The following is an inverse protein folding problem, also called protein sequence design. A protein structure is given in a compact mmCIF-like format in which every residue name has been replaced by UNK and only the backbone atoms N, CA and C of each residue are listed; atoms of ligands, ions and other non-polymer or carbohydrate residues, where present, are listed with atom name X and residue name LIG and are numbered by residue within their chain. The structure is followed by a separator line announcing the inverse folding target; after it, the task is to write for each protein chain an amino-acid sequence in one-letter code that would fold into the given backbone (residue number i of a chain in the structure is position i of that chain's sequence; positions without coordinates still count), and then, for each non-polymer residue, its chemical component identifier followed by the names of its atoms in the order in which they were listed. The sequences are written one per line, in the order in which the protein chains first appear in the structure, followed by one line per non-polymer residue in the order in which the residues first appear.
data_IF_895398535229
#
_entry.id   IF_895398535229
#
_cell.length_a   1.000
_cell.length_b   1.000
_cell.length_c   1.000
_cell.angle_alpha   90.00
_cell.angle_beta   90.00
_cell.angle_gamma   90.00
#
_symmetry.space_group_name_H-M   'P 1'
#
loop_
_entity.id
_entity.type
_entity.pdbx_description
1 polymer ?
#
# COMPACT_ATOMS: atom_id res chain seq x y z
N UNK A 1 14.30 22.47 -13.04
CA UNK A 1 12.96 22.23 -13.23
C UNK A 1 12.46 22.78 -11.29
N UNK A 2 11.21 23.58 -11.91
CA UNK A 2 10.66 24.34 -10.78
C UNK A 2 10.04 23.34 -9.51
N UNK A 3 10.25 23.42 -7.91
CA UNK A 3 9.75 22.84 -7.30
C UNK A 3 8.47 22.20 -7.39
N UNK A 4 7.66 21.20 -7.50
CA UNK A 4 6.64 20.25 -6.99
C UNK A 4 5.72 21.23 -6.15
N UNK A 5 4.94 21.86 -6.67
CA UNK A 5 3.11 22.51 -5.93
C UNK A 5 3.06 21.32 -4.56
N UNK A 6 2.65 22.61 -3.39
CA UNK A 6 2.13 22.06 -2.32
C UNK A 6 0.87 21.48 -2.72
N UNK A 7 0.55 20.50 -2.51
CA UNK A 7 -0.89 19.85 -2.78
C UNK A 7 -1.92 19.49 -1.24
N UNK A 8 -2.91 19.50 -1.67
CA UNK A 8 -4.07 19.32 -0.42
C UNK A 8 -5.03 18.06 -1.06
N UNK A 9 -4.85 17.36 0.09
CA UNK A 9 -5.89 15.96 -0.54
C UNK A 9 -6.92 15.35 0.72
N UNK A 10 -8.07 15.36 0.69
CA UNK A 10 -8.77 14.83 1.41
C UNK A 10 -8.77 13.18 2.08
N UNK A 11 -8.28 12.93 3.23
CA UNK A 11 -7.65 11.42 3.49
C UNK A 11 -9.57 10.71 4.04
N UNK A 12 -10.05 10.15 3.59
CA UNK A 12 -11.45 10.10 3.52
C UNK A 12 -11.81 8.83 4.54
N UNK A 13 -11.24 7.85 4.45
CA UNK A 13 -10.73 5.99 5.03
C UNK A 13 -9.61 5.94 4.78
N UNK A 14 -9.51 5.22 6.37
CA UNK A 14 -8.01 4.21 6.38
C UNK A 14 -8.05 2.96 6.67
N UNK A 15 -7.16 1.74 6.53
CA UNK A 15 -7.34 1.06 7.27
C UNK A 15 -5.59 0.38 7.38
N UNK A 16 -5.70 -0.44 8.50
CA UNK A 16 -4.26 -0.94 8.60
C UNK A 16 -4.65 -2.72 9.06
N UNK A 17 -3.42 -3.08 8.88
CA UNK A 17 -2.94 -4.95 9.30
C UNK A 17 -1.98 -5.04 9.33
N UNK A 18 -1.62 -5.53 10.78
CA UNK A 18 -0.63 -5.58 10.90
C UNK A 18 -0.29 -7.23 11.18
N UNK A 19 0.60 -7.84 11.68
CA UNK A 19 0.80 -9.24 11.94
C UNK A 19 -0.67 -10.33 12.70
N UNK A 20 -0.51 -11.25 13.23
CA UNK A 20 -1.88 -11.62 14.28
C UNK A 20 -1.39 -12.56 15.08
N UNK A 21 -1.49 -12.62 16.03
CA UNK A 21 -0.88 -13.64 17.22
C UNK A 21 -0.45 -12.87 17.64
N UNK A 22 0.56 -13.78 18.44
CA UNK A 22 1.76 -13.02 19.60
C UNK A 22 2.68 -11.92 18.61
N UNK A 23 2.94 -12.33 17.52
CA UNK A 23 3.82 -10.94 16.02
C UNK A 23 2.76 -9.90 16.57
N UNK A 24 1.66 -9.60 16.93
CA UNK A 24 0.97 -8.47 16.50
C UNK A 24 0.97 -7.51 17.86
N UNK A 25 1.37 -8.03 18.81
CA UNK A 25 1.21 -7.47 20.27
C UNK A 25 1.77 -5.88 20.35
N UNK A 26 1.00 -5.05 20.53
CA UNK A 26 1.80 -3.60 20.54
C UNK A 26 2.08 -3.02 19.04
N UNK A 27 1.35 -3.60 17.81
CA UNK A 27 1.42 -2.73 16.51
C UNK A 27 0.15 -2.49 16.12
N UNK A 28 -0.11 -0.86 15.50
CA UNK A 28 -1.60 -1.41 14.96
C UNK A 28 -2.40 -1.79 14.08
N UNK A 29 -3.58 -2.49 14.28
CA UNK A 29 -3.68 -3.14 13.65
C UNK A 29 -4.01 -4.54 13.23
N UNK A 30 -3.44 -4.86 14.70
CA UNK A 30 -3.65 -6.35 14.81
C UNK A 30 -4.89 -7.10 14.96
N UNK A 31 -4.97 -8.35 13.93
CA UNK A 31 -6.08 -9.21 14.36
C UNK A 31 -5.73 -10.25 14.67
N UNK A 32 -7.25 -10.53 15.79
CA UNK A 32 -7.27 -11.84 16.39
C UNK A 32 -7.26 -13.64 15.21
N UNK A 33 -7.58 -13.24 14.07
CA UNK A 33 -7.48 -14.69 13.49
C UNK A 33 -7.22 -14.09 12.10
N UNK A 34 -6.85 -15.50 11.74
CA UNK A 34 -6.31 -15.87 10.19
C UNK A 34 -7.16 -14.97 9.29
N UNK A 35 -6.03 -14.27 8.20
CA UNK A 35 -6.88 -13.75 7.08
C UNK A 35 -7.92 -14.85 6.31
N UNK A 36 -8.97 -14.38 5.82
CA UNK A 36 -10.04 -15.36 4.99
C UNK A 36 -9.23 -15.75 4.13
N UNK A 37 -9.50 -16.69 3.64
CA UNK A 37 -8.71 -17.52 1.62
C UNK A 37 -9.27 -16.47 1.11
N UNK A 38 -8.45 -16.14 0.05
CA UNK A 38 -8.75 -15.71 -1.41
C UNK A 38 -9.21 -16.70 -2.67
N UNK A 39 -9.67 -16.79 -3.10
CA UNK A 39 -9.78 -17.81 -4.20
C UNK A 39 -8.98 -17.17 -5.61
N UNK A 40 -7.64 -18.61 -5.58
CA UNK A 40 -7.23 -18.03 -6.72
C UNK A 40 -5.97 -17.51 -6.13
N UNK A 41 -6.02 -17.01 -4.78
CA UNK A 41 -4.42 -16.27 -4.13
C UNK A 41 -4.51 -17.30 -2.73
N UNK A 42 -3.55 -18.53 -2.87
CA UNK A 42 -3.39 -19.52 -2.06
C UNK A 42 -2.17 -19.60 -1.36
N UNK A 43 -1.22 -19.25 -2.33
CA UNK A 43 0.37 -19.73 -1.98
C UNK A 43 0.56 -18.86 -0.94
N UNK A 44 0.57 -17.53 -0.83
CA UNK A 44 1.25 -16.71 0.02
C UNK A 44 -0.23 -15.90 0.70
N UNK A 45 0.11 -14.83 1.58
CA UNK A 45 -0.61 -13.82 2.07
C UNK A 45 -0.36 -12.39 1.53
N UNK A 46 0.05 -12.58 0.44
CA UNK A 46 0.00 -11.35 0.00
C UNK A 46 -0.91 -10.69 -0.77
N UNK A 47 -1.69 -11.16 -1.52
CA UNK A 47 -3.39 -10.92 -1.98
C UNK A 47 -4.11 -11.25 -0.96
N UNK A 48 -4.49 -12.08 0.21
CA UNK A 48 -5.35 -12.05 1.01
C UNK A 48 -4.94 -10.63 2.20
N UNK A 49 -3.62 -10.11 2.17
CA UNK A 49 -3.03 -8.77 3.08
C UNK A 49 -4.01 -7.65 2.31
N UNK A 50 -3.92 -7.39 0.93
CA UNK A 50 -4.44 -6.28 -0.12
C UNK A 50 -5.52 -5.94 0.23
N UNK A 51 -6.50 -7.48 0.08
CA UNK A 51 -8.02 -7.51 -0.20
C UNK A 51 -8.27 -7.27 0.80
N UNK A 52 -7.84 -7.81 2.31
CA UNK A 52 -8.78 -7.28 3.62
C UNK A 52 -8.40 -6.01 4.05
N UNK A 53 -7.55 -5.49 3.67
CA UNK A 53 -6.77 -3.80 4.22
C UNK A 53 -7.72 -3.07 3.10
N UNK A 54 -8.12 -3.34 1.73
CA UNK A 54 -8.54 -2.50 0.66
C UNK A 54 -10.33 -2.88 1.11
N UNK A 55 -10.95 -4.12 1.50
CA UNK A 55 -12.01 -4.30 1.91
C UNK A 55 -12.28 -3.64 3.40
N UNK A 56 -11.86 -3.35 4.05
CA UNK A 56 -11.89 -2.80 5.51
C UNK A 56 -12.12 -0.95 5.29
N UNK A 57 -11.17 -1.07 4.13
CA UNK A 57 -11.32 0.76 4.62
C UNK A 57 -12.22 1.01 2.97
N UNK A 58 -12.44 0.61 2.10
CA UNK A 58 -13.68 0.51 1.34
C UNK A 58 -14.96 0.47 1.89
N UNK A 59 -15.08 -0.52 2.86
CA UNK A 59 -16.79 -0.64 3.27
C UNK A 59 -17.46 -1.40 2.94
N UNK A 60 -18.30 -2.27 2.94
CA UNK A 60 -18.82 -3.46 2.12
C UNK A 60 -19.83 -2.84 1.24
N UNK A 61 -20.11 -2.89 -0.04
CA UNK A 61 -21.05 -1.74 -1.31
C UNK A 61 -22.68 -2.23 -0.34
N UNK A 62 -22.78 -1.36 -0.70
CA UNK A 62 -24.40 -0.85 -0.24
C UNK A 62 -24.83 -0.55 0.81
N UNK A 63 -23.98 -0.33 1.83
CA UNK A 63 -24.34 0.69 2.96
C UNK A 63 -23.79 1.48 2.90
N UNK A 64 -24.22 2.17 4.07
CA UNK A 64 -24.25 3.32 4.11
C UNK A 64 -22.67 4.09 4.54
N UNK A 65 -21.91 2.97 5.16
CA UNK A 65 -20.59 3.41 4.90
C UNK A 65 -19.37 3.68 3.64
N UNK A 66 -20.43 2.29 3.01
CA UNK A 66 -19.21 2.71 1.54
C UNK A 66 -18.81 3.66 1.05
N UNK A 67 -17.40 3.96 1.02
CA UNK A 67 -16.43 5.04 0.33
C UNK A 67 -16.14 5.14 -0.63
N UNK A 68 -16.80 4.01 -1.58
CA UNK A 68 -16.92 3.87 -2.97
C UNK A 68 -17.83 4.61 -3.44
N UNK A 69 -19.03 4.56 -2.93
CA UNK A 69 -20.61 5.34 -3.64
C UNK A 69 -20.56 5.56 -4.73
N UNK A 70 -21.21 6.36 -5.49
CA UNK A 70 -21.25 6.57 -6.79
C UNK A 70 -20.24 6.95 -7.84
N UNK A 71 -18.91 6.75 -7.62
CA UNK A 71 -17.53 7.15 -7.43
C UNK A 71 -16.70 6.27 -8.26
N UNK A 72 -17.65 4.46 -8.29
CA UNK A 72 -16.37 3.56 -8.44
C UNK A 72 -15.74 3.58 -10.19
N UNK A 73 -16.49 3.91 -10.79
CA UNK A 73 -15.93 4.32 -12.42
C UNK A 73 -14.85 5.43 -12.27
N UNK A 74 -15.12 6.03 -11.25
CA UNK A 74 -13.75 7.51 -11.36
C UNK A 74 -12.60 6.91 -10.70
N UNK A 75 -12.97 6.07 -9.72
CA UNK A 75 -11.72 5.52 -8.65
C UNK A 75 -10.72 4.70 -8.97
N UNK A 76 -9.33 5.01 -8.76
CA UNK A 76 -8.21 4.56 -9.26
C UNK A 76 -7.70 3.76 -8.13
N UNK A 77 -6.59 3.01 -8.31
CA UNK A 77 -6.21 2.14 -7.26
C UNK A 77 -4.07 2.31 -7.64
N UNK A 78 -3.28 2.53 -6.33
CA UNK A 78 -2.39 2.25 -6.30
C UNK A 78 -1.85 1.59 -5.36
N UNK A 79 -0.45 0.63 -5.70
CA UNK A 79 0.02 -0.34 -4.98
C UNK A 79 1.05 -0.01 -4.83
N UNK A 80 1.48 -0.43 -3.73
CA UNK A 80 2.94 0.11 -3.09
C UNK A 80 3.74 -1.20 -2.99
N UNK A 81 4.96 -1.61 -3.21
CA UNK A 81 5.42 -2.75 -2.42
C UNK A 81 6.81 -2.80 -3.01
N UNK A 82 7.75 -2.57 -2.11
CA UNK A 82 9.53 -3.20 -2.57
C UNK A 82 9.64 -4.20 -3.44
N UNK A 83 9.10 -5.66 -2.66
CA UNK A 83 9.24 -7.00 -3.49
C UNK A 83 8.18 -7.88 -3.76
N UNK A 84 7.42 -7.30 -4.06
CA UNK A 84 5.48 -7.80 -4.41
C UNK A 84 5.31 -9.19 -3.97
N UNK A 85 4.88 -10.50 -4.34
CA UNK A 85 4.32 -11.56 -4.21
C UNK A 85 5.85 -12.28 -3.83
N UNK A 86 6.61 -12.10 -3.60
CA UNK A 86 7.97 -12.96 -3.32
C UNK A 86 7.89 -14.47 -2.88
N UNK A 87 6.88 -14.47 -2.09
CA UNK A 87 6.61 -16.07 -1.77
C UNK A 87 6.36 -17.06 -2.71
N UNK A 88 5.04 -16.53 -3.75
CA UNK A 88 4.72 -16.87 -4.74
C UNK A 88 5.69 -16.94 -5.53
N UNK A 89 6.14 -16.16 -6.06
CA UNK A 89 7.25 -16.17 -7.04
C UNK A 89 8.37 -16.98 -7.03
N UNK A 90 8.70 -16.86 -5.67
CA UNK A 90 9.63 -18.25 -5.32
C UNK A 90 9.24 -19.59 -5.56
N UNK A 91 7.96 -19.70 -5.29
CA UNK A 91 7.76 -21.35 -4.75
C UNK A 91 7.20 -21.56 -6.86
N UNK A 92 6.88 -20.80 -7.34
CA UNK A 92 6.74 -20.79 -9.10
C UNK A 92 8.26 -20.57 -9.37
N UNK A 93 9.07 -20.10 -9.12
CA UNK A 93 10.53 -20.36 -9.66
C UNK A 93 10.89 -21.61 -9.25
N UNK A 94 11.01 -22.42 -7.73
CA UNK A 94 11.41 -23.38 -7.19
C UNK A 94 10.51 -24.55 -8.47
N UNK A 95 8.89 -24.45 -8.43
CA UNK A 95 8.44 -25.41 -9.59
C UNK A 95 8.65 -25.83 -10.94
N UNK A 96 9.20 -24.49 -11.28
CA UNK A 96 9.73 -25.07 -12.56
C UNK A 96 11.15 -25.49 -12.93
N UNK A 97 11.78 -25.33 -11.91
CA UNK A 97 13.19 -25.79 -12.19
C UNK A 97 12.75 -27.21 -11.52
N UNK A 98 12.01 -27.71 -10.37
CA UNK A 98 11.56 -29.50 -10.64
C UNK A 98 10.94 -30.03 -11.67
N UNK A 99 10.87 -29.25 -12.78
CA UNK A 99 10.42 -29.66 -14.03
C UNK A 99 8.81 -30.27 -13.82
N UNK A 100 8.05 -29.60 -12.36
CA UNK A 100 6.29 -29.89 -12.08
C UNK A 100 6.00 -28.79 -13.21
N UNK A 101 4.60 -29.80 -13.51
CA UNK A 101 3.27 -28.98 -14.10
C UNK A 101 3.08 -27.70 -13.17
N UNK A 102 3.43 -26.49 -13.51
CA UNK A 102 2.90 -25.07 -13.02
C UNK A 102 1.39 -25.12 -13.35
N UNK A 103 0.68 -25.12 -12.41
CA UNK A 103 -1.17 -24.44 -12.78
C UNK A 103 -0.78 -23.56 -13.67
N UNK A 104 -1.53 -22.97 -14.58
CA UNK A 104 -1.10 -21.72 -15.28
C UNK A 104 -1.89 -20.22 -14.30
N UNK A 105 -2.69 -20.73 -13.43
CA UNK A 105 -3.63 -19.44 -12.60
C UNK A 105 -1.91 -19.28 -11.52
N UNK A 106 -0.81 -20.32 -11.34
CA UNK A 106 0.46 -19.25 -10.58
C UNK A 106 0.75 -18.15 -11.31
N UNK A 107 0.78 -17.93 -12.51
CA UNK A 107 1.74 -17.04 -13.23
C UNK A 107 1.09 -15.71 -12.69
N UNK A 108 -0.54 -15.98 -13.19
CA UNK A 108 -1.20 -14.62 -12.59
C UNK A 108 -1.53 -14.15 -11.15
N UNK A 109 -1.22 -15.16 -10.20
CA UNK A 109 -0.99 -14.97 -8.61
C UNK A 109 0.28 -14.32 -8.44
N UNK A 110 1.20 -14.67 -9.61
CA UNK A 110 2.64 -13.91 -8.92
C UNK A 110 2.92 -12.54 -9.60
N UNK A 111 1.70 -11.80 -10.35
CA UNK A 111 1.65 -10.03 -10.57
C UNK A 111 0.99 -9.70 -9.15
N UNK A 112 1.99 -8.94 -8.57
CA UNK A 112 1.69 -8.25 -7.41
C UNK A 112 0.01 -7.07 -7.66
N UNK A 113 -0.50 -6.81 -8.95
CA UNK A 113 -1.84 -6.10 -9.33
C UNK A 113 -2.97 -7.11 -9.06
N UNK A 114 -2.91 -8.95 -9.27
CA UNK A 114 -4.02 -9.10 -9.50
C UNK A 114 -4.90 -9.61 -8.82
N UNK A 115 -4.92 -9.63 -7.51
CA UNK A 115 -5.67 -9.30 -6.79
C UNK A 115 -6.31 -8.40 -6.29
N UNK A 116 -6.12 -6.97 -7.23
CA UNK A 116 -6.52 -6.01 -7.30
C UNK A 116 -8.28 -5.93 -8.33
N UNK A 117 -8.16 -7.20 -8.99
CA UNK A 117 -9.22 -7.25 -10.06
C UNK A 117 -10.73 -8.00 -9.22
N UNK A 118 -10.43 -8.56 -7.92
CA UNK A 118 -11.88 -8.59 -6.80
C UNK A 118 -11.70 -7.71 -6.14
N UNK A 119 -11.25 -7.01 -5.65
CA UNK A 119 -11.50 -5.10 -5.31
C UNK A 119 -12.24 -4.90 -6.73
N UNK A 120 -11.95 -4.62 -8.15
CA UNK A 120 -12.22 -3.99 -8.97
C UNK A 120 -13.66 -4.53 -9.22
N UNK A 121 -13.97 -5.29 -9.26
CA UNK A 121 -15.03 -6.20 -9.26
C UNK A 121 -16.53 -6.10 -8.38
N UNK A 122 -15.61 -5.92 -7.59
CA UNK A 122 -16.64 -5.82 -6.13
C UNK A 122 -17.06 -4.51 -6.05
N UNK A 123 -16.52 -3.47 -5.76
CA UNK A 123 -16.54 -2.34 -5.81
C UNK A 123 -17.09 -1.32 -7.14
N UNK A 124 -16.97 -2.02 -8.17
CA UNK A 124 -17.07 -1.63 -9.64
C UNK A 124 -16.51 0.18 -9.91
N UNK A 125 -15.13 -0.30 -9.91
CA UNK A 125 -13.49 0.64 -9.93
C UNK A 125 -13.03 0.23 -11.54
N UNK A 126 -13.20 1.36 -12.19
CA UNK A 126 -12.82 1.21 -13.64
C UNK A 126 -11.80 2.09 -13.78
N UNK A 127 -11.18 3.26 -12.98
CA UNK A 127 -9.99 3.90 -13.12
C UNK A 127 -8.82 2.60 -13.12
N UNK A 128 -7.82 3.98 -13.48
CA UNK A 128 -6.55 3.05 -13.29
C UNK A 128 -5.41 1.94 -12.62
N UNK A 129 -5.10 1.33 -12.82
CA UNK A 129 -4.80 0.38 -11.82
C UNK A 129 -3.36 0.33 -11.68
N UNK A 130 -2.52 0.80 -10.91
CA UNK A 130 -0.91 0.88 -10.93
C UNK A 130 -0.62 -0.03 -9.63
N UNK A 131 0.73 -0.28 -9.87
CA UNK A 131 1.37 -1.17 -8.60
C UNK A 131 3.40 -0.09 -8.84
N UNK A 132 3.02 0.27 -8.21
CA UNK A 132 4.83 0.86 -7.91
C UNK A 132 5.59 0.01 -7.04
N UNK A 133 7.09 -0.25 -7.46
CA UNK A 133 8.13 -0.67 -6.87
C UNK A 133 9.35 -0.12 -6.54
N UNK A 134 9.19 0.82 -5.37
CA UNK A 134 10.10 1.70 -5.17
C UNK A 134 11.39 1.00 -4.35
N UNK A 135 12.51 1.73 -4.14
CA UNK A 135 13.54 1.31 -3.47
C UNK A 135 13.69 2.11 -2.15
N UNK A 136 13.15 3.36 -2.43
CA UNK A 136 13.75 4.37 -0.99
C UNK A 136 12.55 5.56 -0.53
N UNK A 137 11.55 5.42 -1.25
CA UNK A 137 10.11 5.79 -0.41
C UNK A 137 8.98 5.70 -1.61
N UNK A 138 8.39 4.15 -0.81
CA UNK A 138 7.26 3.76 -2.00
C UNK A 138 6.08 4.52 -1.48
N UNK A 139 6.30 4.50 -0.61
CA UNK A 139 5.11 5.38 0.19
C UNK A 139 4.55 6.71 -0.84
N UNK A 140 5.76 7.49 -0.27
CA UNK A 140 5.74 8.88 -1.11
C UNK A 140 5.69 9.01 -2.87
N UNK A 141 5.86 7.73 -3.40
CA UNK A 141 5.87 7.46 -4.42
C UNK A 141 4.47 7.74 -4.96
N UNK A 142 3.46 6.31 -4.28
CA UNK A 142 2.81 6.24 -4.77
C UNK A 142 1.67 7.01 -4.18
N UNK A 143 1.55 7.91 -3.28
CA UNK A 143 0.98 8.82 -2.71
C UNK A 143 1.18 10.04 -4.02
N UNK A 144 2.21 10.45 -4.10
CA UNK A 144 2.59 11.27 -5.41
C UNK A 144 2.09 10.90 -6.61
N UNK A 145 1.92 9.61 -7.18
CA UNK A 145 1.13 9.03 -8.07
C UNK A 145 -0.45 9.49 -8.09
N UNK A 146 -0.99 9.39 -6.74
CA UNK A 146 -2.15 8.94 -6.15
C UNK A 146 -2.54 11.20 -6.08
N UNK A 147 -1.72 12.04 -5.92
CA UNK A 147 -1.92 13.04 -6.40
C UNK A 147 -2.07 13.39 -7.47
N UNK A 148 -1.06 13.05 -8.65
CA UNK A 148 -1.29 13.54 -10.34
C UNK A 148 -2.68 12.58 -10.46
N UNK A 149 -3.25 11.58 -10.36
CA UNK A 149 -4.67 10.67 -10.88
C UNK A 149 -5.40 12.17 -10.40
N UNK A 150 -5.61 12.36 -9.00
CA UNK A 150 -6.73 13.57 -8.55
C UNK A 150 -6.24 14.54 -9.06
N UNK A 151 -5.80 14.91 -9.94
CA UNK A 151 -6.01 16.17 -10.87
C UNK A 151 -6.58 16.22 -12.05
N UNK A 152 -6.68 14.94 -12.57
CA UNK A 152 -7.78 14.41 -13.41
C UNK A 152 -9.39 14.30 -13.02
N UNK A 153 -10.27 15.39 -13.83
CA UNK A 153 -11.91 15.73 -13.17
C UNK A 153 -12.40 14.23 -13.25
N UNK A 154 -11.83 13.54 -14.09
CA UNK A 154 -12.82 12.24 -14.53
C UNK A 154 -12.48 10.90 -12.97
N UNK A 155 -11.33 11.62 -12.57
CA UNK A 155 -10.73 10.68 -11.14
C UNK A 155 -10.96 11.27 -10.16
N UNK A 156 -12.10 10.71 -9.51
CA UNK A 156 -12.72 11.40 -7.86
C UNK A 156 -12.36 10.51 -6.64
N UNK A 157 -11.52 9.75 -6.97
CA UNK A 157 -10.74 9.05 -5.74
C UNK A 157 -9.75 8.10 -6.10
N UNK A 158 -8.95 8.08 -5.25
CA UNK A 158 -7.41 7.28 -5.10
C UNK A 158 -7.70 6.67 -4.06
N UNK A 159 -7.46 4.75 -4.01
CA UNK A 159 -7.29 4.25 -3.04
C UNK A 159 -5.69 3.74 -3.16
N UNK A 160 -4.94 3.91 -2.19
CA UNK A 160 -3.41 3.81 -1.62
C UNK A 160 -3.09 2.43 -1.05
N UNK A 161 -2.48 1.53 -1.52
CA UNK A 161 -2.55 0.38 -0.95
C UNK A 161 -0.50 0.44 -0.60
N UNK A 162 -0.59 0.32 0.67
CA UNK A 162 1.20 -0.25 0.87
C UNK A 162 1.06 -1.67 1.13
N UNK A 163 1.45 -2.43 0.97
CA UNK A 163 1.91 -4.11 1.62
C UNK A 163 2.99 -4.19 1.39
N UNK A 164 3.22 -5.41 2.32
CA UNK A 164 4.51 -6.28 2.54
C UNK A 164 3.98 -7.69 3.02
N UNK A 165 4.95 -8.36 3.13
CA UNK A 165 5.12 -9.75 3.65
C UNK A 165 6.76 -10.00 4.08
N UNK A 166 6.97 -10.82 5.16
CA UNK A 166 8.39 -11.09 5.47
C UNK A 166 8.86 -11.76 4.86
N UNK A 167 10.37 -10.87 4.46
CA UNK A 167 11.53 -11.07 3.44
C UNK A 167 11.41 -12.46 3.04
N UNK A 168 11.14 -13.31 1.87
CA UNK A 168 11.78 -14.42 1.97
C UNK A 168 13.61 -14.74 1.72
N UNK A 169 14.28 -15.73 1.84
CA UNK A 169 15.32 -15.81 1.85
C UNK A 169 16.45 -15.46 0.42
N UNK A 170 15.80 -15.52 -0.57
CA UNK A 170 15.72 -14.52 -1.74
C UNK A 170 16.09 -12.99 -1.61
N UNK A 171 14.98 -12.53 -0.96
CA UNK A 171 14.71 -10.97 -1.03
C UNK A 171 15.67 -10.47 0.35
N UNK A 172 15.90 -11.37 1.32
CA UNK A 172 17.12 -11.04 2.44
C UNK A 172 18.40 -10.89 1.75
N UNK A 173 18.72 -11.77 1.06
CA UNK A 173 19.86 -11.62 0.02
C UNK A 173 20.16 -10.80 -0.92
N UNK A 174 18.74 -10.67 -1.57
CA UNK A 174 18.73 -9.44 -2.66
C UNK A 174 19.24 -8.34 -1.94
N UNK A 175 18.18 -7.44 -0.69
CA UNK A 175 18.49 -6.90 0.33
C UNK A 175 20.42 -6.50 1.12
N UNK A 176 20.82 -7.42 1.46
CA UNK A 176 21.81 -7.61 1.78
C UNK A 176 23.16 -7.09 0.37
N UNK A 177 22.65 -7.58 -0.73
CA UNK A 177 23.95 -7.12 -1.60
C UNK A 177 23.15 -5.77 -2.04
N UNK A 178 22.13 -5.45 -2.15
CA UNK A 178 21.47 -3.49 -2.25
C UNK A 178 22.25 -2.79 -0.95
N UNK A 179 22.16 -3.85 0.26
CA UNK A 179 22.88 -2.78 1.04
C UNK A 179 24.45 -2.64 0.93
N UNK A 180 24.93 -3.69 0.59
CA UNK A 180 26.68 -3.34 0.65
C UNK A 180 27.14 -2.64 -0.87
N UNK A 181 25.73 -2.79 -1.76
CA UNK A 181 26.11 -1.65 -2.72
C UNK A 181 25.40 0.22 -2.23
N UNK A 182 25.23 -0.07 -0.79
CA UNK A 182 25.12 1.21 -0.32
C UNK A 182 23.51 2.04 -0.68
N UNK A 183 22.83 1.16 -1.13
CA UNK A 183 21.28 1.22 -1.01
C UNK A 183 20.48 1.10 0.45
N UNK A 184 20.15 2.18 0.89
CA UNK A 184 19.50 2.24 2.16
C UNK A 184 18.15 2.09 2.53
N UNK A 185 17.61 0.54 2.72
CA UNK A 185 16.30 0.39 2.96
C UNK A 185 16.15 -0.67 3.93
N UNK A 186 15.46 -0.69 5.08
CA UNK A 186 14.83 -1.48 5.78
C UNK A 186 13.85 -2.50 5.00
N UNK A 187 13.94 -3.47 4.88
CA UNK A 187 13.02 -4.62 4.49
C UNK A 187 12.53 -4.58 6.24
N UNK A 188 10.88 -4.81 6.01
CA UNK A 188 10.05 -4.91 6.70
C UNK A 188 10.15 -6.48 7.21
N UNK A 189 10.11 -6.24 8.79
CA UNK A 189 10.58 -7.80 9.13
C UNK A 189 9.01 -8.76 9.26
N UNK A 190 8.01 -8.50 8.93
CA UNK A 190 6.51 -9.06 9.16
C UNK A 190 5.79 -8.42 8.14
N UNK A 191 4.45 -8.92 8.25
CA UNK A 191 3.72 -8.91 7.48
C UNK A 191 2.58 -7.89 7.23
N UNK A 192 2.53 -7.00 6.76
CA UNK A 192 1.81 -5.65 7.05
C UNK A 192 1.49 -4.59 5.99
N UNK A 193 0.05 -4.48 6.15
CA UNK A 193 -1.04 -3.76 4.56
C UNK A 193 -1.11 -2.62 5.52
N UNK A 194 -1.62 -1.19 4.76
CA UNK A 194 -2.19 -0.40 4.97
C UNK A 194 -2.95 0.27 3.86
N UNK A 195 -3.93 0.87 3.44
CA UNK A 195 -4.88 1.14 2.95
C UNK A 195 -4.89 2.89 3.26
N UNK A 196 -5.50 3.48 1.83
CA UNK A 196 -5.94 4.94 2.59
C UNK A 196 -6.89 5.40 1.55
N UNK A 197 -7.97 5.75 1.24
CA UNK A 197 -9.00 6.68 1.02
C UNK A 197 -8.58 7.83 0.23
N UNK A 198 -8.41 8.57 -0.78
CA UNK A 198 -8.02 9.91 -1.11
C UNK A 198 -8.90 10.52 -1.88
N UNK A 199 -9.25 11.87 -2.05
CA UNK A 199 -10.17 12.45 -2.47
C UNK A 199 -9.38 14.13 -2.94
N UNK A 200 -9.66 14.65 -3.75
CA UNK A 200 -9.76 16.31 -3.82
C UNK A 200 -10.20 16.79 -2.36
N UNK A 201 -9.21 17.71 -1.60
CA UNK A 201 -9.52 18.27 -0.44
C UNK A 201 -11.12 19.41 -1.05
N UNK A 202 -11.74 19.34 0.08
CA UNK A 202 -12.65 20.18 -0.07
C UNK A 202 -12.97 20.90 1.33
N UNK A 203 -12.60 22.43 1.55
CA UNK A 203 -12.88 22.35 2.91
C UNK A 203 -13.81 22.80 3.89
N UNK A 204 -15.17 22.78 3.04
CA UNK A 204 -16.29 22.31 3.53
C UNK A 204 -17.23 21.00 3.50
N UNK A 205 -16.39 19.77 3.59
CA UNK A 205 -17.11 18.61 4.32
C UNK A 205 -15.99 18.21 5.15
N UNK A 206 -15.40 19.24 6.17
CA UNK A 206 -14.77 18.82 7.37
C UNK A 206 -13.83 17.48 7.25
N UNK A 207 -13.35 17.16 6.18
CA UNK A 207 -12.41 15.56 6.22
C UNK A 207 -11.26 16.24 6.21
N UNK A 208 -10.48 15.06 7.00
CA UNK A 208 -8.99 15.26 7.22
C UNK A 208 -8.01 15.86 6.01
N UNK A 209 -7.25 16.71 6.56
CA UNK A 209 -6.62 17.40 5.46
C UNK A 209 -5.35 16.03 5.51
N UNK A 210 -5.01 16.13 4.13
CA UNK A 210 -2.83 15.40 4.12
C UNK A 210 -2.64 16.40 2.95
N UNK A 211 -1.56 17.35 3.62
CA UNK A 211 -0.60 18.04 2.80
C UNK A 211 0.11 17.37 2.48
N UNK A 212 0.65 17.08 1.16
CA UNK A 212 1.54 16.47 0.07
C UNK A 212 2.53 17.83 -0.46
N UNK A 213 3.91 17.54 0.27
CA UNK A 213 4.98 18.85 0.27
C UNK A 213 5.89 18.14 -0.61
N UNK A 214 6.48 18.14 -1.49
CA UNK A 214 7.90 18.10 -2.11
C UNK A 214 9.00 18.04 -0.88
N UNK A 215 9.55 17.38 -0.77
CA UNK A 215 11.30 17.54 0.12
C UNK A 215 11.84 18.56 -0.68
N UNK A 216 12.25 19.65 0.43
CA UNK A 216 13.16 20.53 0.22
C UNK A 216 14.73 20.35 -0.91
N UNK A 217 14.95 20.84 -1.74
CA UNK A 217 16.29 20.81 -2.30
C UNK A 217 17.22 21.08 -1.25
N UNK A 218 18.22 19.77 -1.54
CA UNK A 218 19.46 19.43 -1.47
C UNK A 218 19.86 18.96 0.13
N UNK A 219 18.51 18.28 0.98
CA UNK A 219 18.93 17.16 1.00
C UNK A 219 19.28 15.79 0.72
N UNK A 220 20.54 15.30 0.70
CA UNK A 220 20.89 14.05 0.46
C UNK A 220 19.87 13.45 1.48
N UNK A 221 19.02 12.74 1.52
CA UNK A 221 18.28 12.10 1.90
C UNK A 221 18.36 11.76 3.30
N UNK A 222 18.67 12.39 4.21
CA UNK A 222 19.32 12.23 5.59
C UNK A 222 18.33 11.14 6.20
N UNK A 223 19.19 10.16 6.75
CA UNK A 223 18.96 8.78 7.30
C UNK A 223 17.77 8.77 7.37
N UNK A 224 17.25 6.97 7.22
CA UNK A 224 16.32 6.09 8.08
C UNK A 224 17.25 6.74 9.77
N UNK A 225 16.32 7.57 10.29
CA UNK A 225 16.49 8.21 12.11
C UNK A 225 16.34 7.24 12.93
N UNK A 226 15.88 5.82 12.62
CA UNK A 226 15.70 4.54 13.17
C UNK A 226 14.06 4.59 13.37
N UNK A 227 13.11 5.39 13.08
CA UNK A 227 11.89 5.56 13.55
C UNK A 227 10.92 4.86 12.29
N UNK A 228 11.21 4.17 11.56
CA UNK A 228 10.67 3.52 10.73
C UNK A 228 10.19 2.02 11.28
N UNK A 229 10.85 1.76 12.68
CA UNK A 229 11.12 1.04 13.01
C UNK A 229 10.88 -0.28 13.21
N UNK A 230 10.50 -1.82 13.31
CA UNK A 230 10.39 -2.92 12.35
C UNK A 230 9.70 -3.27 11.39
N UNK A 231 8.85 -2.44 10.54
CA UNK A 231 8.04 -2.20 9.42
C UNK A 231 9.30 -1.79 8.46
N UNK A 232 10.16 -0.81 8.85
CA UNK A 232 10.65 -0.40 7.36
C UNK A 232 9.81 1.13 6.88
N UNK A 233 9.99 1.26 5.46
CA UNK A 233 8.63 1.72 4.96
C UNK A 233 7.56 1.83 5.02
N UNK A 234 6.75 0.77 5.09
CA UNK A 234 5.62 0.93 5.83
C UNK A 234 5.17 2.00 7.22
N UNK A 235 6.13 1.96 8.00
CA UNK A 235 6.03 2.31 9.50
C UNK A 235 5.37 3.50 9.55
N UNK A 236 6.07 4.64 8.56
CA UNK A 236 5.22 5.79 8.24
C UNK A 236 3.65 5.89 7.39
N UNK A 237 4.06 4.89 6.47
CA UNK A 237 2.17 5.00 6.06
C UNK A 237 1.63 4.18 7.11
N UNK A 238 1.28 3.45 7.55
CA UNK A 238 0.77 2.88 8.37
C UNK A 238 0.66 3.75 9.61
N UNK A 239 1.45 4.45 10.05
CA UNK A 239 1.30 5.92 11.62
C UNK A 239 0.86 6.80 10.55
N UNK A 240 0.55 6.97 9.61
CA UNK A 240 -0.46 8.07 8.99
C UNK A 240 -1.67 7.68 8.78
N UNK A 241 -2.50 6.42 8.33
CA UNK A 241 -3.17 5.48 8.30
C UNK A 241 -3.95 5.54 9.48
N UNK A 242 -3.33 5.03 10.44
CA UNK A 242 -3.54 5.24 11.94
C UNK A 242 -4.12 6.29 12.43
N UNK A 243 -3.27 7.48 12.00
CA UNK A 243 -3.86 8.74 12.55
C UNK A 243 -5.41 8.97 11.41
N UNK A 244 -5.29 8.83 10.45
CA UNK A 244 -6.86 9.15 9.68
C UNK A 244 -7.66 8.40 10.78
N UNK A 245 -7.45 7.26 10.64
CA UNK A 245 -8.37 6.50 11.29
C UNK A 245 -9.17 7.01 12.83
N UNK A 246 -8.03 7.48 13.58
CA UNK A 246 -8.79 7.81 15.25
C UNK A 246 -9.33 9.32 14.82
N UNK A 247 -9.52 9.88 13.64
CA UNK A 247 -10.40 11.16 13.29
C UNK A 247 -9.88 11.78 14.04
N UNK A 248 -8.65 11.96 13.97
CA UNK A 248 -8.08 13.63 14.57
C UNK A 248 -7.64 14.07 13.63
N UNK A 249 -8.45 15.61 14.01
CA UNK A 249 -8.68 16.57 13.37
C UNK A 249 -7.69 17.76 13.03
N UNK A 250 -5.93 16.72 12.75
CA UNK A 250 -4.83 17.11 12.42
C UNK A 250 -4.56 17.48 10.87
N UNK A 251 -4.42 18.50 10.54
CA UNK A 251 -3.83 18.44 9.21
C UNK A 251 -2.48 17.80 9.03
N UNK A 252 -2.66 16.48 8.14
CA UNK A 252 -1.25 15.62 8.39
C UNK A 252 -0.46 16.10 7.00
N UNK A 253 0.71 16.48 7.07
CA UNK A 253 1.83 16.45 6.38
C UNK A 253 2.76 15.32 6.15
N UNK A 254 2.68 14.72 4.85
CA UNK A 254 3.79 14.11 3.99
C UNK A 254 4.33 14.18 2.88
N UNK A 255 5.54 14.25 3.10
CA UNK A 255 6.75 14.69 2.56
C UNK A 255 6.71 13.49 1.10
N UNK A 256 6.97 14.29 0.05
CA UNK A 256 6.52 13.47 -1.36
C UNK A 256 8.59 13.35 -1.24
N UNK A 257 9.26 12.58 -2.12
CA UNK A 257 10.28 12.19 -2.64
C UNK A 257 10.24 12.66 -3.57
N UNK A 258 11.60 13.53 -4.12
CA UNK A 258 11.86 14.62 -5.61
C UNK A 258 12.28 13.29 -6.17
#
# INVERSE_FOLDING_TARGET
MPPAPISHRAAVAASCLVPWGDAAAGLPGAAPVELPRIVGFAVSRFGPLVHAVATACLETPGTAAHHVGPHGAGTAIVLATVHGDAVTADTASRWTVEGRITNPLMFFQSVSTSILGQLTRRHGIHGPLTCVSAVRDPAGEALGIADALLDDPELHQVLVIGVETAPTERVRRAGESAAAAGWRHRLPAGDAAAALLLRRFDPGTGATRLTLSPAPAGRVFEEDDGSAGPLGWLGGFLALCAAVRAGQPAAHTYRLPR
#
